data_IF_692690725496
#
_entry.id   IF_692690725496
#
_cell.length_a   1.000
_cell.length_b   1.000
_cell.length_c   1.000
_cell.angle_alpha   90.00
_cell.angle_beta   90.00
_cell.angle_gamma   90.00
#
_symmetry.space_group_name_H-M   'P 1'
#
loop_
_entity.id
_entity.type
_entity.pdbx_description
1 polymer ?
#
# COMPACT_ATOMS: atom_id res chain seq x y z
N UNK A 1 -18.03 34.71 -36.44
CA UNK A 1 -17.89 35.27 -34.57
C UNK A 1 -18.19 33.10 -33.86
N UNK A 2 -19.47 32.34 -34.70
CA UNK A 2 -19.61 31.42 -33.48
C UNK A 2 -18.98 30.40 -33.51
N UNK A 3 -18.11 29.90 -34.34
CA UNK A 3 -17.04 28.99 -34.25
C UNK A 3 -16.54 28.71 -33.07
N UNK A 4 -15.71 29.60 -32.62
CA UNK A 4 -14.74 29.33 -31.56
C UNK A 4 -15.81 29.02 -30.00
N UNK A 5 -16.58 29.73 -29.69
CA UNK A 5 -17.81 29.26 -28.64
C UNK A 5 -17.83 27.86 -28.11
N UNK A 6 -17.97 26.91 -29.11
CA UNK A 6 -18.16 25.44 -29.09
C UNK A 6 -16.56 24.75 -28.35
N UNK A 7 -15.69 24.74 -28.73
CA UNK A 7 -14.13 24.30 -28.85
C UNK A 7 -13.99 24.98 -27.16
N UNK A 8 -14.16 26.87 -26.85
CA UNK A 8 -13.86 26.84 -25.89
C UNK A 8 -14.37 26.28 -24.49
N UNK A 9 -15.97 26.33 -24.99
CA UNK A 9 -16.56 25.84 -24.21
C UNK A 9 -16.12 24.16 -23.45
N UNK A 10 -16.38 23.62 -25.00
CA UNK A 10 -15.74 22.25 -24.18
C UNK A 10 -14.27 22.00 -22.91
N UNK A 11 -13.22 23.08 -23.82
CA UNK A 11 -11.81 23.31 -22.77
C UNK A 11 -12.02 23.59 -21.45
N UNK A 12 -13.08 24.19 -21.49
CA UNK A 12 -13.88 24.74 -20.11
C UNK A 12 -14.04 24.22 -18.93
N UNK A 13 -15.05 22.79 -19.34
CA UNK A 13 -15.58 21.70 -19.18
C UNK A 13 -14.56 20.57 -18.38
N UNK A 14 -13.16 20.22 -19.61
CA UNK A 14 -12.32 19.57 -19.60
C UNK A 14 -11.05 19.76 -18.25
N UNK A 15 -11.10 21.08 -18.18
CA UNK A 15 -10.07 21.71 -17.41
C UNK A 15 -10.48 21.87 -16.29
N UNK A 16 -11.92 22.50 -15.72
CA UNK A 16 -12.81 21.94 -14.72
C UNK A 16 -12.96 20.65 -14.06
N UNK A 17 -13.27 19.89 -15.26
CA UNK A 17 -13.05 18.17 -14.18
C UNK A 17 -11.76 17.57 -14.08
N UNK A 18 -10.52 18.22 -14.68
CA UNK A 18 -9.22 17.79 -14.16
C UNK A 18 -8.57 18.69 -13.10
N UNK A 19 -9.58 19.57 -12.11
CA UNK A 19 -8.97 20.06 -11.63
C UNK A 19 -9.77 19.38 -9.88
N UNK A 20 -11.21 19.04 -10.82
CA UNK A 20 -12.26 18.80 -9.24
C UNK A 20 -11.95 17.20 -9.43
N UNK A 21 -11.20 16.68 -10.10
CA UNK A 21 -10.84 15.05 -9.81
C UNK A 21 -9.38 15.23 -8.53
N UNK A 22 -10.18 14.31 -7.49
CA UNK A 22 -8.95 14.16 -6.59
C UNK A 22 -7.83 13.47 -7.21
N UNK A 23 -6.68 14.21 -7.08
CA UNK A 23 -4.96 13.50 -7.62
C UNK A 23 -5.26 11.97 -6.51
N UNK A 24 -5.57 11.09 -7.01
CA UNK A 24 -5.06 9.47 -6.20
C UNK A 24 -3.46 9.45 -6.22
N UNK A 25 -3.28 10.47 -5.32
CA UNK A 25 -1.89 10.28 -4.31
C UNK A 25 -1.95 9.06 -3.84
N UNK A 26 -1.45 7.72 -4.61
CA UNK A 26 -0.90 6.72 -3.94
C UNK A 26 0.15 7.11 -2.83
N UNK A 27 -0.18 6.97 -1.71
CA UNK A 27 0.80 6.90 -0.20
C UNK A 27 1.72 6.05 -0.60
N UNK A 28 3.09 5.78 -1.25
CA UNK A 28 4.29 5.19 -1.04
C UNK A 28 4.14 4.18 0.34
N UNK A 29 4.16 2.75 0.09
CA UNK A 29 4.07 1.89 1.53
C UNK A 29 5.31 2.00 2.58
N UNK A 30 5.05 2.10 3.73
CA UNK A 30 5.85 2.26 4.60
C UNK A 30 6.77 0.71 4.89
N UNK A 31 8.03 0.13 4.41
CA UNK A 31 8.52 -0.89 4.46
C UNK A 31 9.32 -1.37 6.38
N UNK A 32 8.94 -2.05 6.39
CA UNK A 32 9.30 -2.14 8.22
C UNK A 32 10.32 -3.50 7.97
N UNK A 33 11.23 -3.72 8.14
CA UNK A 33 11.98 -4.97 8.39
C UNK A 33 11.76 -5.30 10.03
N UNK A 34 11.27 -7.03 10.14
CA UNK A 34 10.43 -7.56 10.83
C UNK A 34 11.77 -8.09 11.63
N UNK A 35 12.39 -9.11 11.26
CA UNK A 35 13.56 -9.81 11.59
C UNK A 35 14.58 -9.80 10.19
N UNK A 36 15.96 -9.65 11.10
CA UNK A 36 17.18 -9.35 10.49
C UNK A 36 18.12 -10.29 10.50
N UNK A 37 17.74 -11.07 12.07
CA UNK A 37 19.15 -11.69 12.29
C UNK A 37 19.12 -13.03 11.81
N UNK A 38 20.22 -13.86 11.02
CA UNK A 38 21.02 -14.33 10.18
C UNK A 38 20.44 -14.94 9.07
N UNK A 39 19.38 -15.97 8.93
CA UNK A 39 19.10 -16.46 7.40
C UNK A 39 17.47 -16.80 8.08
N UNK A 40 16.95 -15.53 8.22
CA UNK A 40 15.76 -15.40 8.39
C UNK A 40 14.50 -15.66 6.99
N UNK A 41 13.35 -15.60 7.75
CA UNK A 41 12.12 -15.51 6.46
C UNK A 41 11.80 -16.34 5.58
N UNK A 42 12.04 -17.53 5.65
CA UNK A 42 11.50 -18.41 4.59
C UNK A 42 10.27 -19.39 4.39
N UNK A 43 9.57 -19.47 3.73
CA UNK A 43 8.55 -20.19 3.73
C UNK A 43 7.44 -19.44 4.02
N UNK A 44 7.65 -17.64 4.49
CA UNK A 44 6.94 -16.75 5.08
C UNK A 44 5.40 -17.34 4.71
N UNK A 45 4.41 -16.59 5.68
CA UNK A 45 2.89 -16.87 5.30
C UNK A 45 2.00 -15.38 6.49
N UNK A 46 1.30 -14.88 6.07
CA UNK A 46 0.46 -14.00 6.41
C UNK A 46 -0.92 -13.86 6.34
N UNK A 47 -1.33 -13.44 7.57
CA UNK A 47 -3.00 -13.88 8.27
C UNK A 47 -3.40 -12.10 8.81
N UNK A 48 -4.51 -11.73 8.65
CA UNK A 48 -4.52 -11.02 9.82
C UNK A 48 -5.49 -11.81 10.72
N UNK A 49 -5.48 -11.74 12.28
CA UNK A 49 -6.16 -11.73 13.38
C UNK A 49 -7.59 -11.53 13.91
N UNK A 50 -8.24 -11.45 14.35
CA UNK A 50 -9.64 -11.18 14.60
C UNK A 50 -9.71 -9.37 15.08
N UNK A 51 -8.50 -8.86 15.10
CA UNK A 51 -8.34 -7.27 15.46
C UNK A 51 -7.70 -6.65 13.80
N UNK A 52 -7.70 -7.50 12.91
CA UNK A 52 -7.11 -6.79 11.53
C UNK A 52 -5.64 -6.53 11.62
N UNK A 53 -5.11 -6.95 12.67
CA UNK A 53 -3.46 -6.97 13.12
C UNK A 53 -3.06 -7.88 12.13
N UNK A 54 -1.76 -7.61 11.06
CA UNK A 54 -0.90 -8.49 11.01
C UNK A 54 -0.13 -9.92 11.36
N UNK A 55 -0.51 -10.95 11.27
CA UNK A 55 0.34 -12.06 11.96
C UNK A 55 1.01 -12.70 10.80
N UNK A 56 2.46 -12.59 11.35
CA UNK A 56 3.21 -13.22 10.31
C UNK A 56 4.06 -14.75 10.74
N UNK A 57 3.99 -15.87 10.13
CA UNK A 57 5.08 -17.29 10.48
C UNK A 57 6.02 -17.34 9.71
N UNK A 58 6.76 -17.50 9.84
CA UNK A 58 8.32 -17.61 8.71
C UNK A 58 8.88 -18.27 9.44
N UNK A 59 9.88 -19.51 8.49
CA UNK A 59 11.28 -20.23 9.59
C UNK A 59 12.50 -19.61 9.23
N UNK A 60 13.11 -19.60 10.61
CA UNK A 60 14.39 -18.77 10.84
C UNK A 60 15.32 -20.28 11.00
N UNK A 61 15.87 -20.30 9.66
CA UNK A 61 17.03 -21.18 9.40
C UNK A 61 18.23 -21.51 10.07
N UNK A 62 18.87 -20.00 10.88
CA UNK A 62 19.49 -20.33 11.47
C UNK A 62 19.50 -20.73 12.60
N UNK A 63 18.40 -20.70 13.32
CA UNK A 63 17.87 -21.29 14.94
C UNK A 63 17.33 -22.72 14.26
N UNK A 64 16.64 -22.53 13.00
CA UNK A 64 15.92 -24.06 13.00
C UNK A 64 14.62 -24.29 13.71
N UNK A 65 14.30 -23.00 13.48
CA UNK A 65 12.84 -22.84 14.58
C UNK A 65 11.46 -21.89 13.50
N UNK A 66 10.35 -22.61 14.22
CA UNK A 66 9.12 -21.76 13.23
C UNK A 66 9.12 -20.22 14.55
N UNK A 67 9.22 -18.88 13.78
CA UNK A 67 8.63 -17.89 14.50
C UNK A 67 7.70 -17.16 13.99
N UNK A 68 6.88 -16.54 15.03
CA UNK A 68 5.77 -15.97 14.76
C UNK A 68 6.08 -13.96 15.06
N UNK A 69 5.57 -13.32 13.91
CA UNK A 69 5.44 -11.84 14.33
C UNK A 69 4.32 -11.69 13.90
N UNK A 70 4.02 -11.02 15.35
CA UNK A 70 2.68 -10.30 15.94
C UNK A 70 2.78 -8.62 15.86
N UNK A 71 1.61 -7.86 14.99
CA UNK A 71 1.94 -6.26 14.64
C UNK A 71 0.96 -5.90 16.13
N UNK A 72 1.45 -5.20 17.11
CA UNK A 72 0.48 -4.69 18.30
C UNK A 72 0.08 -3.33 17.55
N UNK A 73 0.34 -2.93 16.68
CA UNK A 73 0.47 -1.15 16.45
C UNK A 73 0.07 -1.36 14.79
N UNK A 74 -1.18 -1.55 14.44
CA UNK A 74 -0.93 -1.45 12.95
C UNK A 74 -1.41 -0.33 12.12
N UNK A 75 -1.29 0.76 12.53
CA UNK A 75 -1.62 2.13 12.62
C UNK A 75 -0.25 3.40 12.04
#
# INVERSE_FOLDING_TARGET
MKQLIRPVLAALLILTTALLLPRYAYAAPTLVTVDSAGVTGRYTSLALDAGGSPVISYFDQTNLDLRLAVCNDPT
#
